data_IF_914671853351
#
_entry.id   IF_914671853351
#
_cell.length_a   1.000
_cell.length_b   1.000
_cell.length_c   1.000
_cell.angle_alpha   90.00
_cell.angle_beta   90.00
_cell.angle_gamma   90.00
#
_symmetry.space_group_name_H-M   'P 1'
#
loop_
_entity.id
_entity.type
_entity.pdbx_description
1 polymer ?
#
# COMPACT_ATOMS: atom_id res chain seq x y z
N UNK A 1 82.66 7.62 -57.07
CA UNK A 1 84.05 7.99 -57.23
C UNK A 1 84.08 8.99 -55.93
N UNK A 2 84.80 8.73 -55.10
CA UNK A 2 85.41 9.74 -54.54
C UNK A 2 85.05 11.25 -53.89
N UNK A 3 85.29 10.93 -52.73
CA UNK A 3 85.87 11.72 -51.46
C UNK A 3 85.57 13.17 -50.93
N UNK A 4 84.94 13.73 -50.03
CA UNK A 4 85.98 13.35 -48.88
C UNK A 4 85.27 14.46 -47.96
N UNK A 5 85.61 14.12 -46.66
CA UNK A 5 85.66 14.67 -45.39
C UNK A 5 86.92 15.96 -45.15
N UNK A 6 86.52 17.14 -44.81
CA UNK A 6 86.56 16.82 -42.85
C UNK A 6 86.17 18.30 -42.27
N UNK A 7 85.76 17.54 -40.74
CA UNK A 7 85.40 18.83 -39.43
C UNK A 7 86.02 19.39 -39.22
N UNK A 8 85.39 20.96 -39.30
CA UNK A 8 85.63 21.76 -38.20
C UNK A 8 84.74 22.28 -37.30
N UNK A 9 85.08 21.79 -35.64
CA UNK A 9 84.85 22.40 -34.12
C UNK A 9 85.25 23.70 -34.37
N UNK A 10 83.62 24.49 -34.42
CA UNK A 10 83.17 25.82 -33.78
C UNK A 10 82.36 25.67 -32.28
N UNK A 11 83.20 26.08 -31.48
CA UNK A 11 82.68 26.32 -29.72
C UNK A 11 82.27 27.50 -30.13
N UNK A 12 80.65 27.31 -30.03
CA UNK A 12 79.97 28.73 -29.55
C UNK A 12 79.48 28.63 -28.13
N UNK A 13 80.07 29.83 -27.31
CA UNK A 13 79.56 29.45 -26.33
C UNK A 13 77.40 30.14 -25.87
N UNK A 14 77.15 29.50 -25.74
CA UNK A 14 75.68 29.63 -25.13
C UNK A 14 75.68 30.13 -24.31
N UNK A 15 75.69 31.06 -23.72
CA UNK A 15 75.10 31.77 -22.25
C UNK A 15 73.75 31.70 -22.06
N UNK A 16 73.23 30.35 -21.38
CA UNK A 16 71.86 30.49 -21.11
C UNK A 16 71.65 31.56 -20.68
N UNK A 17 70.58 32.41 -20.44
CA UNK A 17 70.24 33.26 -19.62
C UNK A 17 69.01 32.85 -19.13
N UNK A 18 68.69 32.19 -17.81
CA UNK A 18 68.03 31.38 -17.15
C UNK A 18 66.78 32.97 -16.58
N UNK A 19 65.92 33.43 -17.00
CA UNK A 19 65.35 34.07 -16.94
C UNK A 19 64.30 33.76 -15.67
N UNK A 20 64.40 33.77 -14.67
CA UNK A 20 63.87 33.53 -13.53
C UNK A 20 62.85 34.37 -13.40
N UNK A 21 61.58 33.97 -13.92
CA UNK A 21 60.30 34.68 -13.97
C UNK A 21 59.58 34.44 -12.65
N UNK A 22 59.83 35.25 -11.44
CA UNK A 22 58.90 35.21 -10.31
C UNK A 22 57.72 35.61 -10.58
N UNK A 23 56.91 34.77 -10.73
CA UNK A 23 55.52 34.91 -10.57
C UNK A 23 55.08 34.70 -9.39
N UNK A 24 54.94 35.77 -9.04
CA UNK A 24 53.91 36.33 -8.07
C UNK A 24 52.76 35.38 -8.30
N UNK A 25 52.25 34.42 -8.33
CA UNK A 25 50.98 34.23 -8.10
C UNK A 25 50.34 34.83 -7.08
N UNK A 26 49.07 35.74 -7.76
CA UNK A 26 47.98 35.84 -7.01
C UNK A 26 47.25 34.94 -5.92
N UNK A 27 47.03 34.66 -5.15
CA UNK A 27 46.22 34.12 -4.35
C UNK A 27 45.20 34.43 -4.82
N UNK A 28 44.03 33.38 -5.37
CA UNK A 28 43.15 33.65 -5.18
C UNK A 28 41.98 33.56 -4.29
N UNK A 29 41.18 34.50 -4.07
CA UNK A 29 40.12 34.95 -3.34
C UNK A 29 40.31 33.41 -2.50
N UNK A 30 40.03 32.93 -0.94
CA UNK A 30 40.07 31.45 -0.11
C UNK A 30 38.66 30.77 -1.05
N UNK A 31 38.59 29.55 -1.37
CA UNK A 31 37.06 28.97 -1.86
C UNK A 31 36.05 29.16 -0.57
N UNK A 32 35.03 29.27 -0.99
CA UNK A 32 34.82 29.37 0.16
C UNK A 32 34.33 27.72 0.60
N UNK A 33 34.26 27.91 1.99
CA UNK A 33 34.23 26.44 2.81
C UNK A 33 32.98 25.30 2.01
N UNK A 34 33.25 24.40 2.06
CA UNK A 34 32.14 23.46 1.55
C UNK A 34 31.19 23.38 2.38
N UNK A 35 30.66 23.97 2.39
CA UNK A 35 29.37 23.46 3.21
C UNK A 35 28.64 22.12 2.99
N UNK A 36 28.50 20.95 3.31
CA UNK A 36 28.51 19.67 3.17
C UNK A 36 27.02 19.68 4.09
N UNK A 37 26.00 20.14 3.51
CA UNK A 37 24.46 19.87 3.72
C UNK A 37 23.82 19.14 3.02
N UNK A 38 22.57 18.56 3.73
CA UNK A 38 21.74 17.85 2.93
C UNK A 38 20.96 18.16 1.75
N UNK A 39 20.97 17.62 0.98
CA UNK A 39 20.12 18.63 -0.43
C UNK A 39 18.58 18.63 0.22
N UNK A 40 17.24 19.21 -0.40
CA UNK A 40 15.81 19.34 0.17
C UNK A 40 15.41 17.73 0.04
N UNK A 41 14.40 17.40 0.95
CA UNK A 41 14.00 16.36 0.78
C UNK A 41 12.56 16.28 -0.12
N UNK A 42 12.42 15.53 -1.21
CA UNK A 42 12.00 15.02 -2.46
C UNK A 42 10.49 14.46 -1.74
N UNK A 43 9.86 14.48 -2.67
CA UNK A 43 8.80 13.35 -3.00
C UNK A 43 7.76 13.68 -1.30
N UNK A 44 7.58 15.15 -1.24
CA UNK A 44 6.89 14.89 0.27
C UNK A 44 5.25 14.89 -0.35
N UNK A 45 4.86 14.47 0.53
CA UNK A 45 3.27 13.93 -0.23
C UNK A 45 2.22 14.21 1.06
N UNK A 46 1.32 14.08 1.72
CA UNK A 46 0.10 14.60 2.11
C UNK A 46 -1.05 14.08 1.96
N UNK A 47 -2.16 13.38 2.57
CA UNK A 47 -3.06 12.80 2.44
C UNK A 47 -3.81 12.48 3.94
N UNK A 48 -4.90 13.20 4.00
CA UNK A 48 -5.96 13.18 4.96
C UNK A 48 -6.72 11.69 4.86
N UNK A 49 -7.00 10.90 6.04
CA UNK A 49 -7.28 9.93 6.65
C UNK A 49 -7.81 9.88 7.86
N UNK A 50 -9.01 10.21 7.56
CA UNK A 50 -9.73 10.65 9.26
C UNK A 50 -9.48 11.57 9.82
N UNK A 51 -9.07 11.60 10.67
CA UNK A 51 -8.33 12.38 11.71
C UNK A 51 -6.95 12.56 11.97
N UNK A 52 -6.29 11.98 10.80
CA UNK A 52 -4.95 11.59 10.56
C UNK A 52 -4.12 12.16 8.86
N UNK A 53 -3.24 13.12 9.42
CA UNK A 53 -2.37 13.30 8.26
C UNK A 53 -1.58 12.17 7.91
N UNK A 54 -0.87 11.66 6.79
CA UNK A 54 -0.20 10.55 6.58
C UNK A 54 0.83 11.40 5.11
N UNK A 55 1.92 11.39 5.95
CA UNK A 55 2.86 12.09 5.11
C UNK A 55 3.93 11.09 4.64
N UNK A 56 4.22 11.31 3.42
CA UNK A 56 5.24 10.42 2.82
C UNK A 56 6.16 10.81 2.16
N UNK A 57 7.35 10.53 2.71
CA UNK A 57 8.47 11.81 2.16
C UNK A 57 9.94 10.65 1.88
N UNK A 58 10.56 11.02 1.05
CA UNK A 58 12.15 10.46 0.67
C UNK A 58 12.93 10.85 0.94
N UNK A 59 14.12 10.58 1.94
CA UNK A 59 14.87 11.02 2.71
C UNK A 59 16.28 11.80 1.22
N UNK A 60 16.49 12.58 1.53
CA UNK A 60 17.62 13.10 0.60
C UNK A 60 19.07 12.33 0.04
N UNK A 61 19.77 11.71 -0.48
CA UNK A 61 20.40 10.85 -0.85
C UNK A 61 21.94 11.48 -1.26
N UNK A 62 22.13 12.94 -1.33
CA UNK A 62 23.18 13.66 -1.91
C UNK A 62 23.15 15.10 -0.91
N UNK A 63 24.07 15.41 -0.97
CA UNK A 63 24.30 16.60 -0.50
C UNK A 63 23.71 18.05 -1.32
N UNK A 64 23.59 19.01 -0.79
CA UNK A 64 22.89 20.10 -2.18
C UNK A 64 24.62 20.44 -2.95
N UNK A 65 25.91 20.20 -2.79
CA UNK A 65 26.80 20.04 -3.59
C UNK A 65 27.16 18.79 -4.59
N UNK A 66 25.92 18.09 -4.48
CA UNK A 66 25.96 16.80 -5.27
C UNK A 66 26.66 16.04 -4.78
N UNK A 67 28.03 15.87 -3.24
CA UNK A 67 28.33 15.04 -2.88
C UNK A 67 27.94 14.24 -2.17
N UNK A 68 28.18 12.84 -2.10
CA UNK A 68 27.76 11.72 -1.54
C UNK A 68 29.49 11.06 -0.70
N UNK A 69 28.93 9.97 0.49
CA UNK A 69 27.58 10.43 1.13
C UNK A 69 27.09 11.40 1.41
N UNK A 70 25.82 11.11 1.67
CA UNK A 70 24.81 12.52 2.47
C UNK A 70 25.46 12.74 3.78
N UNK A 71 25.06 14.07 4.53
CA UNK A 71 26.27 13.98 5.32
C UNK A 71 24.46 14.37 5.97
N UNK A 72 23.99 13.85 6.67
CA UNK A 72 22.14 13.42 6.93
C UNK A 72 22.34 13.43 8.33
N UNK A 73 21.81 14.01 9.40
CA UNK A 73 21.41 13.32 10.94
C UNK A 73 20.41 13.24 11.14
N UNK A 74 19.39 14.11 10.72
CA UNK A 74 17.70 14.06 10.77
C UNK A 74 16.83 14.52 9.51
N UNK A 75 15.72 14.66 9.46
CA UNK A 75 14.67 15.24 8.82
C UNK A 75 13.58 15.43 9.66
N UNK A 76 13.13 16.34 9.78
CA UNK A 76 12.23 17.49 10.70
C UNK A 76 11.12 17.69 9.53
N UNK A 77 9.81 17.48 10.44
CA UNK A 77 8.50 17.74 9.13
C UNK A 77 7.66 18.59 10.21
N UNK A 78 7.49 19.43 9.56
CA UNK A 78 6.75 20.38 10.29
C UNK A 78 5.23 20.93 9.86
N UNK A 79 4.11 21.03 10.57
CA UNK A 79 3.00 21.44 10.06
C UNK A 79 2.43 22.81 10.34
N UNK A 80 1.31 23.57 9.88
CA UNK A 80 1.07 25.24 9.77
C UNK A 80 -0.48 24.83 9.35
N UNK A 81 -1.49 25.49 10.28
CA UNK A 81 -2.92 25.55 9.94
C UNK A 81 -3.60 26.74 9.67
N UNK A 82 -4.04 26.54 8.84
CA UNK A 82 -4.10 28.41 7.71
C UNK A 82 -5.03 27.94 6.52
N UNK A 83 -5.16 29.73 6.23
CA UNK A 83 -5.78 29.52 4.76
C UNK A 83 -4.63 29.41 3.87
N UNK A 84 -3.59 30.59 4.44
CA UNK A 84 -2.45 30.34 3.19
C UNK A 84 -1.04 29.62 4.11
N UNK A 85 -0.41 29.32 3.17
CA UNK A 85 1.29 29.30 3.64
C UNK A 85 1.82 29.84 4.07
N UNK A 86 2.42 30.22 5.35
CA UNK A 86 3.73 30.79 5.33
C UNK A 86 4.47 31.06 4.40
N UNK A 87 5.23 31.89 4.28
CA UNK A 87 6.59 31.57 3.24
C UNK A 87 7.33 30.86 3.86
N UNK A 88 7.95 29.77 2.79
CA UNK A 88 9.35 29.03 3.54
C UNK A 88 9.99 29.32 4.41
N UNK A 89 10.90 30.39 4.44
CA UNK A 89 11.44 30.86 4.86
C UNK A 89 11.54 31.29 6.54
N UNK A 90 9.92 31.75 6.77
CA UNK A 90 9.51 31.70 7.40
C UNK A 90 8.69 30.44 8.40
N UNK A 91 8.52 29.55 7.43
CA UNK A 91 7.32 28.62 7.81
C UNK A 91 7.53 28.09 9.22
N UNK A 92 9.13 27.63 9.13
CA UNK A 92 9.78 26.83 10.95
C UNK A 92 9.41 28.02 11.87
N UNK A 93 9.08 29.24 11.92
CA UNK A 93 8.88 30.35 12.96
C UNK A 93 7.62 30.11 13.60
N UNK A 94 6.55 29.73 12.83
CA UNK A 94 5.21 29.60 12.98
C UNK A 94 4.77 28.40 13.49
N UNK A 95 5.15 27.06 12.81
CA UNK A 95 4.94 26.16 12.34
C UNK A 95 5.26 25.05 13.33
N UNK A 96 4.12 24.15 14.16
CA UNK A 96 4.23 23.32 14.99
C UNK A 96 6.01 22.09 14.64
N UNK A 97 6.19 21.53 15.27
CA UNK A 97 7.03 19.84 14.75
C UNK A 97 6.34 19.07 15.12
N UNK A 98 5.61 18.32 13.70
CA UNK A 98 4.74 17.09 13.55
C UNK A 98 5.43 15.80 14.11
N UNK A 99 7.09 15.39 13.10
CA UNK A 99 7.75 14.08 13.69
C UNK A 99 9.32 14.66 12.84
N UNK A 100 9.95 13.85 13.61
CA UNK A 100 11.35 13.76 13.45
C UNK A 100 11.70 12.22 12.96
N UNK A 101 12.61 12.16 11.87
CA UNK A 101 13.21 11.15 11.65
C UNK A 101 14.69 11.07 11.38
N UNK A 102 14.88 9.87 12.15
CA UNK A 102 16.78 10.10 12.31
C UNK A 102 17.20 9.29 11.25
N UNK A 103 18.16 9.39 10.80
CA UNK A 103 19.37 8.69 9.57
C UNK A 103 19.84 8.29 10.21
N UNK A 104 19.67 6.59 9.83
CA UNK A 104 20.80 5.45 10.07
C UNK A 104 21.97 4.94 9.69
N UNK A 105 23.20 5.61 9.80
CA UNK A 105 24.15 5.78 8.81
C UNK A 105 24.59 4.26 7.95
N UNK A 106 24.97 3.83 6.91
CA UNK A 106 25.00 2.74 6.42
C UNK A 106 23.22 2.06 5.90
N UNK A 107 22.32 2.53 6.16
CA UNK A 107 20.95 2.05 5.64
C UNK A 107 20.54 2.65 4.13
N UNK A 108 20.01 1.89 3.53
CA UNK A 108 19.06 2.84 1.98
C UNK A 108 18.49 3.78 2.52
N UNK A 109 17.95 4.59 2.49
CA UNK A 109 16.97 5.58 2.72
C UNK A 109 15.53 4.49 2.39
N UNK A 110 15.01 4.38 3.62
CA UNK A 110 13.42 3.67 3.17
C UNK A 110 12.60 5.21 2.94
N UNK A 111 11.45 4.41 2.00
CA UNK A 111 10.56 5.83 2.15
C UNK A 111 10.04 5.48 3.37
N UNK A 112 9.70 6.92 3.93
CA UNK A 112 9.37 6.98 5.41
C UNK A 112 7.96 7.79 5.57
N UNK A 113 7.44 7.48 6.34
CA UNK A 113 5.56 7.70 6.91
C UNK A 113 5.99 8.33 7.98
N UNK A 114 5.41 9.62 8.24
CA UNK A 114 4.75 10.63 9.20
C UNK A 114 3.58 10.88 9.29
N UNK A 115 3.29 10.18 10.19
CA UNK A 115 1.82 10.77 11.01
C UNK A 115 1.64 11.79 11.71
N UNK A 116 0.50 12.96 11.24
CA UNK A 116 0.25 13.88 12.25
C UNK A 116 -1.68 13.28 12.67
N UNK A 117 -1.57 13.66 13.75
CA UNK A 117 -2.77 13.77 14.35
C UNK A 117 -3.45 14.91 14.80
N UNK A 118 -4.50 15.16 13.77
CA UNK A 118 -5.38 16.00 13.69
C UNK A 118 -6.26 16.64 15.40
N UNK A 119 -5.41 16.76 16.25
CA UNK A 119 -6.05 16.90 17.22
C UNK A 119 -6.86 18.55 17.37
N UNK A 120 -7.66 18.86 17.99
CA UNK A 120 -8.63 19.87 18.15
C UNK A 120 -8.07 21.24 18.09
N UNK A 121 -6.30 21.34 19.00
CA UNK A 121 -5.49 22.70 18.73
C UNK A 121 -4.84 22.76 17.24
N UNK A 122 -4.88 21.79 16.68
CA UNK A 122 -4.44 21.78 15.39
C UNK A 122 -5.37 21.93 14.19
N UNK A 123 -6.66 22.00 14.31
CA UNK A 123 -7.39 22.05 13.68
C UNK A 123 -7.74 23.87 13.85
N UNK A 124 -7.14 24.74 14.85
CA UNK A 124 -7.65 26.40 15.00
C UNK A 124 -6.19 26.75 13.86
N UNK A 125 -6.96 27.82 13.43
CA UNK A 125 -6.01 28.81 12.75
C UNK A 125 -4.58 29.36 13.39
N UNK A 126 -3.39 28.74 12.78
CA UNK A 126 -2.05 29.28 13.59
C UNK A 126 -1.78 30.93 13.95
N UNK A 127 -0.70 31.37 14.67
CA UNK A 127 -0.36 31.76 14.67
C UNK A 127 0.29 33.06 13.23
N UNK A 128 -0.82 34.20 13.48
CA UNK A 128 -0.51 35.40 11.93
C UNK A 128 1.00 35.38 11.47
N UNK A 129 1.55 35.47 11.09
CA UNK A 129 2.79 36.30 10.69
C UNK A 129 2.40 37.85 11.28
N UNK A 130 2.75 38.25 12.06
CA UNK A 130 3.03 40.04 12.87
C UNK A 130 3.47 40.42 11.79
N UNK A 131 2.91 41.60 10.84
CA UNK A 131 2.99 42.14 10.09
C UNK A 131 4.00 43.18 10.14
N UNK A 132 5.39 43.32 10.84
CA UNK A 132 6.20 44.37 11.53
C UNK A 132 7.16 44.12 10.44
N UNK A 133 7.39 43.53 9.11
CA UNK A 133 8.17 44.02 8.13
C UNK A 133 7.33 43.53 6.59
N UNK A 134 6.65 44.33 6.44
CA UNK A 134 5.85 44.51 4.94
C UNK A 134 5.34 46.09 4.91
N UNK A 135 6.88 46.61 4.68
CA UNK A 135 6.44 48.33 5.05
C UNK A 135 6.59 48.94 3.23
N UNK A 136 6.31 47.98 2.51
CA UNK A 136 6.60 48.95 1.25
C UNK A 136 5.70 48.39 0.24
N UNK A 137 4.96 48.03 0.93
CA UNK A 137 3.68 47.89 -0.37
C UNK A 137 2.25 48.65 0.48
N UNK A 138 1.98 49.93 0.33
CA UNK A 138 0.82 50.99 0.78
C UNK A 138 -0.21 50.56 -0.57
N UNK A 139 -1.29 50.24 0.45
CA UNK A 139 -2.63 50.12 -0.56
C UNK A 139 -3.22 48.42 -0.77
N UNK A 140 -2.84 47.34 0.47
CA UNK A 140 -3.69 46.46 0.36
C UNK A 140 -4.84 46.57 1.36
N UNK A 141 -5.91 47.21 0.63
CA UNK A 141 -7.25 46.73 1.37
C UNK A 141 -7.18 45.36 1.79
N UNK A 142 -7.32 44.71 3.12
CA UNK A 142 -7.86 43.39 3.54
C UNK A 142 -9.14 42.91 2.92
N UNK A 143 -9.08 42.31 1.70
CA UNK A 143 -9.76 41.94 0.97
C UNK A 143 -11.21 41.09 1.36
N UNK A 144 -12.46 41.80 1.85
CA UNK A 144 -13.78 40.80 2.25
C UNK A 144 -13.50 39.53 2.33
N UNK A 145 -13.24 38.96 1.28
CA UNK A 145 -13.22 37.54 0.73
C UNK A 145 -12.20 36.47 1.57
N UNK A 146 -11.05 37.24 2.54
CA UNK A 146 -10.51 36.18 2.97
C UNK A 146 -11.53 35.45 4.41
N UNK A 147 -12.49 35.78 4.54
CA UNK A 147 -13.69 34.60 5.48
C UNK A 147 -13.93 33.41 4.94
N UNK A 148 -14.07 33.39 3.72
CA UNK A 148 -14.34 32.39 2.59
C UNK A 148 -13.70 31.04 2.20
N UNK A 149 -12.24 31.20 2.87
CA UNK A 149 -11.22 30.37 2.08
C UNK A 149 -10.93 29.25 3.06
N UNK A 150 -11.40 27.77 3.00
CA UNK A 150 -11.35 26.87 4.25
C UNK A 150 -9.74 26.85 4.37
N UNK A 151 -10.37 26.30 5.84
CA UNK A 151 -8.95 25.90 6.42
C UNK A 151 -8.13 24.81 6.05
N UNK A 152 -6.92 25.39 5.83
CA UNK A 152 -5.49 24.12 5.15
C UNK A 152 -4.59 23.41 6.04
N UNK A 153 -4.05 22.70 6.18
CA UNK A 153 -2.91 22.25 7.24
C UNK A 153 -1.62 21.83 5.97
N UNK A 154 -0.97 22.66 5.87
CA UNK A 154 0.69 22.82 5.28
C UNK A 154 1.20 22.02 6.13
N UNK A 155 2.77 21.14 5.08
CA UNK A 155 3.75 20.63 5.84
C UNK A 155 4.47 20.97 4.83
N UNK A 156 5.78 20.69 5.90
CA UNK A 156 7.58 21.17 4.90
C UNK A 156 8.26 20.30 5.60
N UNK A 157 9.03 19.81 5.16
CA UNK A 157 10.21 18.55 5.55
C UNK A 157 11.91 20.04 5.72
N UNK A 158 12.21 19.35 6.93
CA UNK A 158 14.05 20.54 6.45
C UNK A 158 14.81 19.57 7.07
N UNK A 159 15.89 19.05 6.23
CA UNK A 159 17.05 17.91 6.31
C UNK A 159 18.00 18.96 7.19
N UNK A 160 18.71 18.38 8.49
CA UNK A 160 20.07 18.34 9.20
C UNK A 160 20.94 17.92 8.70
N UNK A 161 21.87 18.42 8.91
CA UNK A 161 23.09 17.73 8.90
C UNK A 161 23.85 17.04 10.50
N UNK A 162 24.87 16.55 10.43
CA UNK A 162 25.27 16.00 11.42
C UNK A 162 26.35 16.95 12.50
N UNK A 163 26.34 18.22 11.93
CA UNK A 163 27.08 19.75 12.85
C UNK A 163 25.45 20.29 13.09
N UNK A 164 23.77 20.03 13.22
CA UNK A 164 22.86 20.67 12.93
C UNK A 164 22.63 21.81 12.28
N UNK A 165 23.28 21.92 10.99
CA UNK A 165 22.66 22.99 9.55
C UNK A 165 22.15 22.19 9.23
N UNK A 166 20.90 23.19 8.79
CA UNK A 166 19.71 23.14 7.71
C UNK A 166 20.54 22.99 6.53
N UNK A 167 20.03 22.12 5.53
CA UNK A 167 19.56 22.15 4.61
C UNK A 167 18.29 22.68 3.91
N UNK A 168 18.32 22.99 2.18
CA UNK A 168 17.35 23.60 2.03
C UNK A 168 15.72 22.91 2.20
N UNK A 169 14.69 24.31 2.18
CA UNK A 169 13.33 23.03 2.86
C UNK A 169 12.95 22.47 1.63
N UNK A 170 11.94 21.16 1.82
CA UNK A 170 10.86 21.26 0.34
C UNK A 170 9.97 21.63 0.37
N UNK A 171 9.18 21.61 -1.18
CA UNK A 171 7.91 22.26 -1.03
C UNK A 171 7.35 21.81 -0.33
N UNK A 172 6.25 22.95 -0.17
CA UNK A 172 5.17 22.88 0.87
C UNK A 172 3.59 22.07 0.27
N UNK A 173 3.53 21.34 0.80
CA UNK A 173 1.92 19.94 0.29
C UNK A 173 1.45 20.85 1.49
N UNK A 174 -0.16 20.90 1.19
CA UNK A 174 -1.51 21.29 1.78
C UNK A 174 -2.30 20.34 1.72
N UNK A 175 -3.41 20.20 2.99
CA UNK A 175 -4.70 19.11 2.81
C UNK A 175 -5.60 20.13 3.64
N UNK A 176 -7.03 19.68 3.06
CA UNK A 176 -7.60 20.22 3.26
C UNK A 176 -8.29 20.04 4.58
N UNK A 177 -8.90 21.00 5.29
CA UNK A 177 -9.60 21.00 6.79
C UNK A 177 -10.61 21.04 6.64
N UNK A 178 -11.75 20.36 5.17
CA UNK A 178 -13.07 20.32 4.97
C UNK A 178 -13.69 18.88 6.12
N UNK A 179 -15.19 19.13 5.81
CA UNK A 179 -15.78 17.59 6.59
C UNK A 179 -15.31 16.16 6.11
N UNK A 180 -15.19 15.11 7.12
CA UNK A 180 -14.92 13.98 6.20
C UNK A 180 -16.23 13.85 5.89
N UNK A 181 -15.83 12.55 4.45
CA UNK A 181 -17.41 11.84 4.28
C UNK A 181 -17.01 11.07 5.50
N UNK A 182 -18.88 10.49 5.31
CA UNK A 182 -19.37 9.57 6.24
C UNK A 182 -18.41 8.11 5.94
N UNK A 183 -18.49 6.83 6.79
CA UNK A 183 -18.34 5.96 6.72
C UNK A 183 -18.87 4.90 6.29
N UNK A 184 -18.46 4.50 5.02
CA UNK A 184 -19.48 3.45 4.49
C UNK A 184 -20.26 2.47 5.37
N UNK A 185 -21.62 2.26 5.36
CA UNK A 185 -22.27 1.48 6.33
C UNK A 185 -22.56 0.09 5.71
N UNK A 186 -22.69 -1.14 6.40
CA UNK A 186 -23.30 -2.23 5.60
C UNK A 186 -21.96 -3.16 5.18
N UNK A 187 -20.91 -3.05 5.49
CA UNK A 187 -19.42 -3.62 5.11
C UNK A 187 -19.84 -5.24 5.10
N UNK A 188 -19.44 -6.03 4.11
CA UNK A 188 -19.97 -7.40 4.25
C UNK A 188 -18.54 -8.00 3.60
N UNK A 189 -18.03 -9.01 3.87
CA UNK A 189 -16.85 -9.90 3.05
C UNK A 189 -17.62 -11.37 3.36
N UNK A 190 -17.71 -11.81 1.99
CA UNK A 190 -18.07 -12.81 1.60
C UNK A 190 -17.47 -13.92 0.71
N UNK A 191 -16.62 -15.00 0.39
CA UNK A 191 -16.05 -15.50 -0.41
C UNK A 191 -16.49 -16.74 -1.58
N UNK A 192 -16.15 -17.17 -2.78
CA UNK A 192 -16.44 -18.43 -3.07
C UNK A 192 -15.01 -18.58 -3.43
N UNK A 193 -14.75 -19.58 -4.64
CA UNK A 193 -13.36 -20.29 -4.89
C UNK A 193 -12.56 -19.70 -5.50
N UNK A 194 -13.07 -18.16 -6.38
CA UNK A 194 -11.99 -17.27 -6.56
C UNK A 194 -11.70 -16.16 -5.81
N UNK A 195 -12.75 -15.43 -5.20
CA UNK A 195 -12.07 -14.29 -4.63
C UNK A 195 -12.61 -14.11 -3.00
N UNK A 196 -12.51 -12.92 -2.02
CA UNK A 196 -13.46 -12.55 -1.39
C UNK A 196 -14.18 -11.45 -2.01
N UNK A 197 -15.05 -11.01 -2.10
CA UNK A 197 -16.27 -10.32 -1.95
C UNK A 197 -16.14 -9.17 -1.09
N UNK A 198 -15.63 -7.86 -1.12
CA UNK A 198 -15.84 -7.32 -0.14
C UNK A 198 -17.29 -6.38 -0.15
N UNK A 199 -18.31 -5.93 -0.06
CA UNK A 199 -19.24 -5.41 -0.43
C UNK A 199 -19.53 -4.49 0.28
N UNK A 200 -20.29 -3.09 0.01
CA UNK A 200 -21.06 -2.05 0.87
C UNK A 200 -22.27 -0.95 0.08
N UNK A 201 -22.86 -0.52 1.70
CA UNK A 201 -23.41 0.53 1.00
C UNK A 201 -22.92 2.11 0.59
N UNK A 202 -23.94 2.93 -0.26
CA UNK A 202 -23.39 4.07 -0.16
C UNK A 202 -22.99 5.53 1.16
N UNK A 203 -22.30 6.01 0.74
CA UNK A 203 -21.97 6.99 3.07
C UNK A 203 -23.81 7.70 1.92
N UNK A 204 -23.96 7.80 3.18
CA UNK A 204 -25.54 9.10 3.12
C UNK A 204 -26.66 8.17 2.77
N UNK A 205 -26.77 6.62 2.51
CA UNK A 205 -27.89 6.10 1.95
C UNK A 205 -28.02 6.23 0.42
N UNK A 206 -28.94 5.67 -0.01
CA UNK A 206 -29.23 5.83 -1.65
C UNK A 206 -29.70 7.40 -2.51
N UNK A 207 -30.25 7.74 -1.01
CA UNK A 207 -30.66 9.19 -1.69
C UNK A 207 -29.61 9.97 -1.03
N UNK A 208 -28.25 9.87 -0.85
CA UNK A 208 -27.35 11.07 -0.18
C UNK A 208 -26.69 10.67 -2.07
N UNK A 209 -26.15 9.60 -2.49
CA UNK A 209 -25.97 8.89 -3.68
C UNK A 209 -26.58 9.39 -4.38
N UNK A 210 -27.87 9.33 -4.91
CA UNK A 210 -28.87 9.89 -6.33
C UNK A 210 -28.43 11.26 -6.39
N UNK A 211 -28.50 12.16 -5.29
CA UNK A 211 -28.18 13.75 -5.32
C UNK A 211 -27.16 14.20 -5.43
N UNK A 212 -26.39 13.55 -5.34
CA UNK A 212 -24.62 13.70 -5.14
C UNK A 212 -24.57 13.74 -7.02
N UNK A 213 -24.74 12.89 -7.52
CA UNK A 213 -24.52 12.95 -8.96
C UNK A 213 -25.30 14.26 -9.72
N UNK A 214 -26.50 14.78 -8.96
CA UNK A 214 -26.72 15.93 -9.80
C UNK A 214 -26.14 17.23 -9.42
N UNK A 215 -24.85 17.44 -8.86
CA UNK A 215 -24.18 18.15 -8.64
C UNK A 215 -25.55 19.51 -7.76
N UNK A 216 -26.66 18.99 -7.05
CA UNK A 216 -27.29 19.89 -6.56
C UNK A 216 -27.08 20.19 -5.13
N UNK A 217 -26.86 21.48 -4.59
CA UNK A 217 -26.76 21.32 -3.24
C UNK A 217 -27.77 20.40 -2.25
N UNK A 218 -27.38 19.78 -1.49
CA UNK A 218 -27.95 19.02 -0.21
C UNK A 218 -28.79 20.31 0.08
N UNK A 219 -30.29 20.20 0.23
CA UNK A 219 -30.86 20.95 1.19
C UNK A 219 -31.33 20.01 2.23
N UNK A 220 -30.62 19.98 3.11
CA UNK A 220 -31.25 19.55 4.59
C UNK A 220 -32.50 20.79 5.08
N UNK A 221 -33.71 19.60 5.86
CA UNK A 221 -34.49 20.83 6.32
C UNK A 221 -33.09 22.15 7.37
N UNK A 222 -34.29 23.00 7.36
CA UNK A 222 -33.37 24.16 7.84
C UNK A 222 -34.31 23.52 9.44
N UNK A 223 -32.81 23.61 10.61
CA UNK A 223 -32.87 23.33 11.44
C UNK A 223 -32.69 24.84 11.91
N UNK A 224 -33.64 25.79 12.70
CA UNK A 224 -33.72 26.75 13.43
C UNK A 224 -32.66 26.75 14.90
N UNK A 225 -31.60 26.36 14.49
CA UNK A 225 -30.58 26.22 15.91
C UNK A 225 -29.45 27.72 15.04
N UNK A 226 -28.76 28.03 16.07
CA UNK A 226 -27.77 29.27 16.27
C UNK A 226 -26.52 28.98 15.06
N UNK A 227 -26.72 29.76 14.19
CA UNK A 227 -25.54 29.36 13.13
C UNK A 227 -23.88 28.86 14.00
N UNK A 228 -23.94 27.22 13.81
CA UNK A 228 -22.43 26.66 13.85
C UNK A 228 -21.66 27.03 12.96
N UNK A 229 -20.51 27.78 13.45
CA UNK A 229 -19.36 28.46 12.76
C UNK A 229 -19.18 27.62 11.23
N UNK A 230 -19.57 27.97 10.25
CA UNK A 230 -19.51 27.77 9.14
C UNK A 230 -18.50 25.96 8.82
N UNK A 231 -19.44 25.05 8.83
CA UNK A 231 -18.33 23.52 8.74
C UNK A 231 -18.25 24.00 7.06
N UNK A 232 -17.00 23.98 6.79
CA UNK A 232 -16.99 23.87 5.44
C UNK A 232 -17.46 23.01 4.49
N UNK A 233 -18.32 23.00 3.45
CA UNK A 233 -18.81 22.16 2.30
C UNK A 233 -18.03 20.98 2.03
N UNK A 234 -18.31 19.58 2.04
CA UNK A 234 -17.68 18.72 1.45
C UNK A 234 -16.81 18.88 -0.05
N UNK A 235 -16.08 18.24 -0.01
CA UNK A 235 -15.05 18.80 -1.31
C UNK A 235 -16.26 18.05 -2.19
N UNK A 236 -16.01 19.14 -3.89
CA UNK A 236 -17.14 18.69 -4.62
C UNK A 236 -16.98 17.41 -5.45
N UNK A 237 -17.57 16.60 -6.05
CA UNK A 237 -17.36 15.37 -6.80
C UNK A 237 -18.37 13.89 -5.93
N UNK A 238 -18.37 12.93 -6.92
CA UNK A 238 -18.85 12.37 -6.40
C UNK A 238 -18.10 11.24 -5.60
N UNK A 239 -18.88 10.41 -4.59
CA UNK A 239 -18.09 9.74 -3.23
C UNK A 239 -17.67 8.56 -4.39
N UNK A 240 -15.94 8.39 -3.69
CA UNK A 240 -15.38 7.16 -4.06
C UNK A 240 -15.01 6.12 -2.86
N UNK A 241 -14.22 5.20 -2.97
CA UNK A 241 -14.41 4.11 -1.98
C UNK A 241 -12.48 3.92 -1.87
N UNK A 242 -12.02 3.66 -0.73
CA UNK A 242 -10.65 2.88 -0.86
C UNK A 242 -11.16 1.61 0.23
N UNK A 243 -10.25 0.55 -0.26
CA UNK A 243 -10.82 -0.25 0.39
C UNK A 243 -9.25 -1.05 1.11
N UNK A 244 -9.06 -1.53 2.20
CA UNK A 244 -7.96 -1.76 3.31
C UNK A 244 -8.50 -3.41 3.54
N UNK A 245 -6.77 -3.95 3.53
CA UNK A 245 -7.40 -5.16 4.30
C UNK A 245 -6.43 -5.15 5.60
N UNK A 246 -6.69 -5.28 6.80
CA UNK A 246 -6.15 -5.19 8.14
C UNK A 246 -4.66 -6.53 7.62
N UNK A 247 -3.16 -5.79 8.00
CA UNK A 247 -2.46 -6.89 8.10
C UNK A 247 -2.16 -7.62 9.53
N UNK A 248 -2.38 -8.74 10.05
CA UNK A 248 -1.91 -9.24 11.28
C UNK A 248 -0.87 -9.22 11.16
N UNK A 249 -0.47 -8.46 12.95
CA UNK A 249 1.30 -8.35 13.26
C UNK A 249 1.49 -10.03 13.18
N UNK A 250 2.39 -10.23 12.48
CA UNK A 250 2.86 -11.67 12.01
C UNK A 250 3.20 -12.07 13.78
N UNK A 251 2.85 -13.30 14.21
CA UNK A 251 3.11 -13.39 15.17
C UNK A 251 5.08 -13.89 15.08
N UNK A 252 5.88 -12.84 15.60
CA UNK A 252 7.28 -12.87 15.80
C UNK A 252 7.46 -14.63 15.37
N UNK A 253 8.62 -15.56 14.62
CA UNK A 253 8.87 -16.68 15.01
C UNK A 253 9.15 -16.88 16.28
N UNK A 254 8.23 -17.38 17.58
CA UNK A 254 8.67 -17.47 18.89
C UNK A 254 9.12 -19.01 18.43
N UNK A 255 10.55 -19.58 17.49
CA UNK A 255 11.35 -20.42 17.75
C UNK A 255 12.21 -20.30 18.93
N UNK A 256 11.86 -21.06 20.16
CA UNK A 256 12.56 -21.47 20.73
C UNK A 256 13.46 -20.53 21.97
N UNK A 257 12.74 -20.59 23.42
CA UNK A 257 13.19 -20.43 24.22
C UNK A 257 12.62 -20.79 25.13
N UNK A 258 12.77 -22.24 25.98
CA UNK A 258 12.34 -22.55 27.74
C UNK A 258 12.87 -21.62 28.56
N UNK A 259 12.08 -21.08 29.61
CA UNK A 259 12.37 -21.65 31.07
C UNK A 259 12.61 -19.69 31.27
N UNK A 260 12.25 -19.08 32.55
CA UNK A 260 12.61 -18.17 33.28
C UNK A 260 11.80 -17.58 33.63
N UNK A 261 10.84 -17.78 35.01
CA UNK A 261 10.56 -16.66 35.98
C UNK A 261 9.84 -15.54 35.74
N UNK A 262 8.66 -15.64 36.59
CA UNK A 262 7.76 -14.31 36.75
C UNK A 262 8.87 -13.21 37.45
N UNK A 263 8.06 -12.15 36.53
CA UNK A 263 8.26 -10.50 37.39
C UNK A 263 7.49 -9.64 36.88
N UNK A 264 6.78 -9.07 37.59
CA UNK A 264 5.60 -8.13 37.31
C UNK A 264 5.76 -7.13 36.54
N UNK A 265 5.02 -6.81 35.48
CA UNK A 265 5.53 -5.30 34.40
C UNK A 265 5.45 -4.25 35.77
N UNK A 266 6.30 -3.29 35.58
CA UNK A 266 6.33 -1.97 36.28
C UNK A 266 5.62 -1.19 35.63
N UNK A 267 5.21 -0.69 35.89
CA UNK A 267 3.82 0.50 35.00
C UNK A 267 5.04 1.54 34.90
N UNK A 268 5.19 2.03 33.34
CA UNK A 268 6.04 3.15 32.89
C UNK A 268 5.01 3.61 32.14
N UNK A 269 4.17 4.91 33.29
CA UNK A 269 3.37 5.66 32.49
C UNK A 269 4.28 6.39 31.28
N UNK A 270 4.59 6.40 29.75
CA UNK A 270 4.90 7.01 28.90
C UNK A 270 4.10 7.08 28.39
N UNK A 271 3.01 7.75 27.70
CA UNK A 271 1.80 7.71 26.16
C UNK A 271 2.62 6.88 24.93
N UNK A 272 2.41 5.96 25.15
CA UNK A 272 2.62 5.09 23.57
C UNK A 272 1.68 5.34 22.73
N UNK A 273 1.63 6.21 22.19
CA UNK A 273 0.55 6.12 20.86
C UNK A 273 0.27 5.43 20.42
N UNK A 274 -0.89 4.69 20.38
CA UNK A 274 -0.68 3.22 19.52
C UNK A 274 -0.75 2.91 18.40
N UNK A 275 0.38 2.55 18.12
CA UNK A 275 1.11 2.26 16.27
C UNK A 275 -0.27 2.44 15.67
N UNK A 276 -0.29 2.61 14.19
CA UNK A 276 -1.82 2.89 13.48
C UNK A 276 -1.57 1.59 12.82
N UNK A 277 -2.87 1.10 13.28
CA UNK A 277 -3.46 -0.33 12.77
C UNK A 277 -2.56 -0.71 11.15
N UNK A 278 -1.95 -1.65 11.20
CA UNK A 278 -1.10 -2.45 10.17
C UNK A 278 -1.92 -2.70 9.43
N UNK A 279 -2.53 -1.73 8.16
CA UNK A 279 -3.34 -1.56 7.01
C UNK A 279 -3.17 -1.74 5.55
N UNK A 280 -3.29 -2.46 5.33
CA UNK A 280 -2.61 -2.31 3.17
C UNK A 280 -3.80 -2.17 2.19
N UNK A 281 -3.65 -1.18 2.09
CA UNK A 281 -4.42 -0.43 0.58
C UNK A 281 -4.25 -1.36 -0.67
N UNK A 282 -5.70 -2.25 -0.93
CA UNK A 282 -5.82 -2.84 -1.92
C UNK A 282 -6.24 -2.13 -3.70
N UNK A 283 -6.68 -1.01 -2.86
CA UNK A 283 -7.50 -0.23 -4.13
C UNK A 283 -5.79 0.95 -4.63
N UNK A 284 -5.74 0.70 -5.95
CA UNK A 284 -4.44 1.93 -6.69
C UNK A 284 -5.21 3.36 -6.61
N UNK A 285 -6.55 3.24 -6.72
CA UNK A 285 -6.98 4.21 -7.05
C UNK A 285 -8.67 4.31 -6.37
N UNK A 286 -9.66 5.16 -5.82
CA UNK A 286 -10.78 5.11 -5.06
C UNK A 286 -11.73 4.34 -6.22
N UNK A 287 -12.26 3.65 -5.97
CA UNK A 287 -13.68 3.36 -6.28
C UNK A 287 -14.73 3.53 -6.78
N UNK A 288 -15.63 3.90 -7.80
CA UNK A 288 -16.82 4.21 -7.68
C UNK A 288 -17.62 3.23 -7.75
N UNK A 289 -17.45 1.95 -7.59
CA UNK A 289 -18.31 0.82 -7.38
C UNK A 289 -18.62 0.74 -5.80
N UNK A 290 -19.36 -0.31 -5.54
CA UNK A 290 -19.98 -0.76 -4.13
C UNK A 290 -19.56 -2.21 -3.98
N UNK A 291 -18.36 -2.70 -4.54
CA UNK A 291 -18.02 -3.63 -4.76
C UNK A 291 -16.65 -3.86 -4.91
N UNK A 292 -16.12 -4.53 -4.70
CA UNK A 292 -14.25 -5.15 -4.38
C UNK A 292 -13.89 -6.62 -4.20
N UNK A 293 -13.09 -7.26 -5.04
CA UNK A 293 -12.67 -8.74 -5.29
C UNK A 293 -11.17 -8.92 -4.94
N UNK A 294 -10.98 -9.61 -3.98
CA UNK A 294 -9.45 -9.71 -3.33
C UNK A 294 -9.29 -11.44 -3.60
N UNK A 295 -8.30 -11.33 -4.55
CA UNK A 295 -8.04 -12.91 -4.75
C UNK A 295 -7.92 -13.75 -3.91
N UNK A 296 -8.86 -14.72 -3.79
CA UNK A 296 -8.72 -15.81 -3.08
C UNK A 296 -7.60 -16.36 -2.13
N UNK A 297 -7.19 -15.94 -1.02
CA UNK A 297 -6.26 -16.93 -0.36
C UNK A 297 -6.53 -18.23 0.37
N UNK A 298 -6.87 -18.84 -0.15
CA UNK A 298 -7.69 -20.21 1.13
C UNK A 298 -6.35 -20.39 1.93
N UNK A 299 -6.03 -19.91 3.13
CA UNK A 299 -4.95 -20.65 3.33
C UNK A 299 -5.47 -20.68 5.31
N UNK A 300 -6.65 -20.66 5.47
CA UNK A 300 -7.38 -21.12 6.90
C UNK A 300 -7.37 -19.54 7.58
N UNK A 301 -6.74 -18.55 7.21
CA UNK A 301 -6.38 -17.08 7.81
C UNK A 301 -7.53 -16.23 7.81
N UNK A 302 -8.15 -15.66 9.22
CA UNK A 302 -9.00 -14.66 8.93
C UNK A 302 -8.25 -13.36 8.45
N UNK A 303 -9.28 -12.96 7.35
CA UNK A 303 -8.81 -12.10 6.73
C UNK A 303 -9.88 -10.64 6.97
N UNK A 304 -9.41 -9.39 7.73
CA UNK A 304 -10.43 -8.43 7.46
C UNK A 304 -10.46 -7.40 6.68
N UNK A 305 -11.30 -6.85 6.69
CA UNK A 305 -11.55 -5.65 5.53
C UNK A 305 -12.34 -4.27 5.61
N UNK A 306 -11.61 -3.00 5.57
CA UNK A 306 -12.67 -2.08 5.68
C UNK A 306 -12.63 -1.18 4.59
N UNK A 307 -13.41 0.08 4.62
CA UNK A 307 -13.72 0.79 3.62
C UNK A 307 -14.00 2.54 4.34
N UNK A 308 -13.38 3.10 3.38
CA UNK A 308 -13.45 4.41 3.79
C UNK A 308 -13.93 5.08 2.43
N UNK A 309 -14.72 6.43 2.72
CA UNK A 309 -15.39 6.57 1.66
C UNK A 309 -14.17 7.96 1.02
N UNK A 310 -14.19 8.59 -0.06
CA UNK A 310 -13.15 9.35 -0.36
C UNK A 310 -14.51 10.34 -1.47
N UNK A 311 -13.77 12.22 -1.01
CA UNK A 311 -14.27 13.00 -1.69
C UNK A 311 -13.22 13.60 -2.48
N UNK A 312 -13.48 14.42 -3.44
CA UNK A 312 -12.46 15.58 -3.83
C UNK A 312 -11.27 14.93 -4.87
N UNK A 313 -10.26 15.72 -5.70
CA UNK A 313 -9.52 15.09 -6.37
C UNK A 313 -8.73 15.04 -6.20
N UNK A 314 -7.51 14.41 -6.58
CA UNK A 314 -6.21 15.27 -6.51
C UNK A 314 -5.74 15.15 -4.80
N UNK A 315 -4.72 16.90 -4.71
CA UNK A 315 -4.86 16.95 -3.35
C UNK A 315 -5.57 17.94 -2.63
N UNK A 316 -7.19 17.43 -3.22
CA UNK A 316 -8.33 17.78 -2.56
C UNK A 316 -8.73 16.97 -2.12
N UNK A 317 -8.05 15.86 -2.29
CA UNK A 317 -9.25 14.53 -1.77
C UNK A 317 -8.46 14.41 -0.18
N UNK A 318 -10.08 14.24 0.52
CA UNK A 318 -10.42 14.00 1.79
C UNK A 318 -10.87 12.19 2.06
N UNK A 319 -10.17 11.85 2.47
CA UNK A 319 -11.19 10.09 3.15
C UNK A 319 -11.25 10.75 4.00
N UNK A 320 -12.63 9.44 4.61
CA UNK A 320 -13.29 9.59 5.80
C UNK A 320 -12.63 8.69 6.75
N UNK A 321 -13.55 8.56 7.94
CA UNK A 321 -13.17 7.37 8.88
C UNK A 321 -13.04 6.28 8.27
N UNK A 322 -12.48 5.35 8.41
CA UNK A 322 -12.76 3.33 7.60
C UNK A 322 -14.14 3.20 8.51
N UNK A 323 -14.68 2.43 8.04
CA UNK A 323 -15.94 1.25 8.52
C UNK A 323 -15.40 0.63 9.30
N UNK A 324 -16.59 -0.18 10.36
CA UNK A 324 -16.12 -1.39 11.26
C UNK A 324 -15.60 -2.21 10.11
N UNK A 325 -14.68 -3.30 10.72
CA UNK A 325 -14.12 -4.63 10.49
C UNK A 325 -14.73 -5.15 9.67
N UNK A 326 -15.10 -5.95 8.55
CA UNK A 326 -15.55 -7.08 7.87
C UNK A 326 -14.84 -7.87 7.46
N UNK A 327 -15.28 -9.14 8.30
CA UNK A 327 -13.98 -10.54 8.61
C UNK A 327 -14.72 -11.80 7.99
N UNK A 328 -13.41 -12.65 7.10
CA UNK A 328 -14.04 -13.35 6.67
C UNK A 328 -12.60 -14.77 6.95
N UNK A 329 -12.94 -16.20 7.55
CA UNK A 329 -12.22 -17.03 7.42
C UNK A 329 -12.07 -17.76 5.89
N UNK A 330 -11.51 -17.89 4.82
CA UNK A 330 -10.95 -18.23 4.21
C UNK A 330 -10.47 -19.99 3.82
N UNK A 331 -11.60 -20.77 4.02
CA UNK A 331 -11.09 -22.03 4.38
C UNK A 331 -11.75 -22.57 2.73
N UNK A 332 -10.88 -23.28 2.45
CA UNK A 332 -11.39 -24.17 0.81
C UNK A 332 -12.58 -24.77 1.15
N UNK A 333 -13.25 -24.74 0.83
CA UNK A 333 -15.02 -25.85 0.87
C UNK A 333 -15.39 -26.21 -0.38
N UNK A 334 -14.70 -25.94 -1.26
CA UNK A 334 -14.89 -26.11 -2.66
C UNK A 334 -14.69 -27.46 -3.45
N UNK A 335 -15.29 -28.74 -3.47
CA UNK A 335 -14.86 -29.28 -4.23
C UNK A 335 -15.38 -29.16 -5.27
N UNK A 336 -13.81 -29.82 -6.00
CA UNK A 336 -13.79 -29.79 -7.69
C UNK A 336 -15.34 -30.11 -8.41
N UNK A 337 -15.67 -29.89 -10.09
CA UNK A 337 -16.46 -30.62 -10.53
C UNK A 337 -16.87 -32.15 -10.77
N UNK A 338 -17.56 -32.74 -10.87
CA UNK A 338 -17.89 -34.23 -11.22
C UNK A 338 -17.10 -34.21 -12.44
N UNK A 339 -16.25 -35.32 -12.65
CA UNK A 339 -16.01 -35.74 -14.31
C UNK A 339 -16.65 -36.14 -15.16
N UNK A 340 -16.67 -35.42 -16.58
CA UNK A 340 -17.38 -35.70 -17.34
C UNK A 340 -16.78 -36.87 -18.57
N UNK A 341 -17.68 -37.05 -19.34
CA UNK A 341 -16.64 -38.13 -20.51
C UNK A 341 -16.37 -39.73 -19.89
N UNK A 342 -16.82 -40.21 -18.89
CA UNK A 342 -16.93 -41.30 -18.75
C UNK A 342 -17.21 -42.34 -19.40
N UNK A 343 -16.32 -43.39 -19.88
CA UNK A 343 -16.87 -44.03 -21.08
C UNK A 343 -16.22 -45.35 -20.59
N UNK A 344 -16.36 -46.40 -20.45
CA UNK A 344 -16.04 -47.85 -20.24
C UNK A 344 -15.51 -48.65 -21.07
N UNK A 345 -14.49 -49.63 -21.15
CA UNK A 345 -14.03 -50.22 -22.51
C UNK A 345 -13.76 -51.66 -21.91
N UNK A 346 -14.68 -52.79 -22.43
CA UNK A 346 -14.60 -54.06 -21.81
C UNK A 346 -13.32 -54.87 -22.67
N UNK A 347 -12.35 -55.48 -21.75
CA UNK A 347 -11.45 -56.05 -22.34
C UNK A 347 -11.33 -57.97 -21.69
N UNK A 348 -10.62 -58.63 -22.32
CA UNK A 348 -10.72 -60.21 -21.76
C UNK A 348 -10.41 -59.92 -19.87
N UNK A 349 -10.51 -60.12 -19.29
CA UNK A 349 -10.30 -60.00 -17.69
C UNK A 349 -10.52 -58.92 -16.88
N UNK A 350 -10.78 -57.87 -17.76
CA UNK A 350 -10.34 -56.34 -17.21
C UNK A 350 -11.46 -55.32 -17.99
N UNK A 351 -12.15 -54.24 -16.80
CA UNK A 351 -12.66 -53.11 -17.69
C UNK A 351 -11.55 -51.65 -17.45
N UNK A 352 -11.32 -51.06 -18.53
CA UNK A 352 -10.95 -49.46 -18.45
C UNK A 352 -11.54 -48.86 -18.20
N UNK A 353 -11.72 -47.83 -17.45
CA UNK A 353 -12.60 -46.70 -17.91
C UNK A 353 -11.86 -45.45 -17.85
N UNK A 354 -11.98 -44.70 -19.33
CA UNK A 354 -11.32 -43.42 -19.58
C UNK A 354 -12.41 -42.01 -19.66
N UNK A 355 -11.81 -40.52 -18.77
CA UNK A 355 -12.86 -39.74 -18.73
C UNK A 355 -12.23 -38.36 -19.19
N UNK A 356 -12.92 -36.98 -18.98
CA UNK A 356 -12.32 -36.08 -19.68
C UNK A 356 -11.75 -35.40 -18.50
N UNK A 357 -10.49 -34.66 -18.44
CA UNK A 357 -9.74 -34.12 -17.62
C UNK A 357 -10.42 -32.82 -17.23
N UNK A 358 -10.80 -32.58 -15.71
CA UNK A 358 -10.87 -31.24 -14.80
C UNK A 358 -9.73 -30.49 -15.04
N UNK A 359 -10.35 -29.12 -15.02
CA UNK A 359 -9.49 -27.79 -15.36
C UNK A 359 -9.01 -27.06 -13.92
N UNK A 360 -9.70 -27.57 -12.66
CA UNK A 360 -9.40 -26.88 -11.43
C UNK A 360 -7.74 -26.99 -10.70
N UNK A 361 -7.41 -25.72 -10.44
CA UNK A 361 -5.91 -25.85 -10.57
C UNK A 361 -5.80 -26.40 -9.05
N UNK A 362 -5.84 -26.63 -7.99
CA UNK A 362 -6.19 -27.65 -7.21
C UNK A 362 -6.25 -28.84 -7.23
N UNK A 363 -6.85 -29.57 -8.52
CA UNK A 363 -6.75 -31.12 -8.67
C UNK A 363 -6.54 -31.94 -8.43
N UNK A 364 -6.93 -32.90 -7.16
CA UNK A 364 -5.29 -33.63 -6.74
C UNK A 364 -5.39 -35.03 -7.93
N UNK A 365 -6.77 -35.45 -8.03
CA UNK A 365 -6.80 -36.29 -9.14
C UNK A 365 -8.56 -36.77 -9.00
N UNK A 366 -8.77 -38.09 -8.92
CA UNK A 366 -9.73 -39.01 -9.14
C UNK A 366 -9.70 -40.38 -8.00
N UNK A 367 -10.97 -40.24 -7.84
CA UNK A 367 -11.46 -41.68 -7.26
C UNK A 367 -13.01 -42.40 -8.11
N UNK A 368 -12.29 -44.06 -8.20
CA UNK A 368 -12.93 -44.66 -9.47
C UNK A 368 -13.95 -45.49 -8.06
N UNK A 369 -15.23 -45.54 -8.29
CA UNK A 369 -16.43 -46.57 -7.73
C UNK A 369 -16.66 -47.28 -8.72
N UNK A 370 -17.66 -48.26 -7.66
CA UNK A 370 -17.91 -49.95 -8.52
C UNK A 370 -19.20 -50.17 -7.84
N UNK A 371 -19.61 -50.44 -8.79
CA UNK A 371 -21.01 -51.94 -8.04
C UNK A 371 -21.72 -52.79 -9.10
N UNK A 372 -21.88 -54.02 -9.08
CA UNK A 372 -22.66 -54.86 -9.60
C UNK A 372 -24.31 -54.13 -10.53
N UNK A 373 -24.40 -54.10 -11.54
CA UNK A 373 -26.23 -54.02 -11.66
C UNK A 373 -27.28 -53.66 -11.00
N UNK A 374 -28.06 -53.30 -10.24
CA UNK A 374 -29.11 -52.98 -9.47
C UNK A 374 -28.69 -52.32 -8.12
N UNK A 375 -27.50 -52.36 -7.78
CA UNK A 375 -26.92 -51.62 -6.49
C UNK A 375 -26.86 -50.38 -6.45
N UNK A 376 -27.79 -49.90 -5.58
CA UNK A 376 -27.65 -47.87 -5.54
C UNK A 376 -26.52 -47.86 -4.85
N UNK A 377 -25.66 -48.39 -3.85
CA UNK A 377 -24.62 -47.62 -3.69
C UNK A 377 -23.23 -48.39 -4.13
N UNK A 378 -22.26 -47.34 -4.87
CA UNK A 378 -21.21 -47.65 -5.48
C UNK A 378 -19.97 -47.97 -4.24
N UNK A 379 -19.30 -48.58 -4.48
CA UNK A 379 -17.91 -48.97 -3.46
C UNK A 379 -16.40 -48.91 -4.10
N UNK A 380 -15.86 -47.73 -3.00
CA UNK A 380 -14.13 -47.05 -3.89
C UNK A 380 -13.73 -48.20 -4.02
N UNK A 381 -12.91 -48.45 -5.37
CA UNK A 381 -11.98 -49.59 -5.59
C UNK A 381 -10.89 -48.81 -5.90
N UNK A 382 -10.38 -47.35 -5.32
CA UNK A 382 -8.80 -46.92 -5.45
C UNK A 382 -8.51 -46.43 -4.30
N UNK A 383 -7.61 -47.31 -3.63
CA UNK A 383 -7.20 -46.85 -2.22
C UNK A 383 -6.42 -45.16 -3.03
N UNK A 384 -5.56 -45.37 -3.70
CA UNK A 384 -4.88 -43.80 -3.82
C UNK A 384 -5.93 -42.94 -4.84
N UNK A 385 -5.32 -41.90 -4.83
CA UNK A 385 -5.71 -40.88 -6.13
C UNK A 385 -4.97 -41.20 -7.56
N UNK A 386 -5.78 -41.09 -8.28
CA UNK A 386 -5.80 -41.36 -9.37
C UNK A 386 -4.82 -40.12 -10.36
N UNK A 387 -4.24 -40.13 -10.74
CA UNK A 387 -4.00 -38.75 -11.41
C UNK A 387 -4.02 -39.11 -13.07
N UNK A 388 -3.93 -39.87 -13.77
CA UNK A 388 -4.35 -40.15 -15.21
C UNK A 388 -6.00 -39.95 -14.92
N UNK A 389 -6.31 -39.57 -15.95
CA UNK A 389 -7.56 -39.83 -16.82
C UNK A 389 -8.40 -40.94 -17.40
N UNK A 390 -7.36 -41.81 -16.67
CA UNK A 390 -7.95 -43.40 -17.18
C UNK A 390 -7.70 -44.41 -15.92
N UNK A 391 -8.50 -45.33 -15.66
CA UNK A 391 -8.57 -46.40 -14.84
C UNK A 391 -8.58 -47.90 -15.59
N UNK A 392 -7.69 -49.54 -14.99
CA UNK A 392 -8.33 -50.41 -15.76
C UNK A 392 -8.33 -50.83 -14.16
N UNK A 393 -9.78 -51.41 -13.92
CA UNK A 393 -10.12 -52.80 -13.10
C UNK A 393 -10.06 -54.46 -13.59
N UNK A 394 -9.22 -54.49 -13.19
CA UNK A 394 -8.83 -55.92 -13.19
C UNK A 394 -9.26 -56.87 -12.13
N UNK A 395 -10.49 -56.33 -11.34
CA UNK A 395 -10.84 -57.26 -10.47
C UNK A 395 -12.53 -57.47 -10.94
N UNK A 396 -12.60 -57.94 -11.86
CA UNK A 396 -13.96 -58.37 -12.67
C UNK A 396 -14.08 -59.35 -13.09
N UNK A 397 -15.05 -59.94 -12.73
CA UNK A 397 -15.85 -61.33 -13.21
C UNK A 397 -16.55 -61.53 -14.45
N UNK A 398 -16.09 -62.06 -15.66
CA UNK A 398 -16.81 -62.27 -16.79
C UNK A 398 -18.35 -62.49 -16.51
N UNK A 399 -18.99 -61.62 -17.32
CA UNK A 399 -20.28 -61.85 -17.63
C UNK A 399 -20.97 -61.11 -16.54
N UNK A 400 -20.38 -60.56 -15.69
CA UNK A 400 -21.16 -59.65 -14.71
C UNK A 400 -21.23 -58.23 -15.34
N UNK A 401 -22.50 -57.88 -15.21
CA UNK A 401 -22.46 -55.99 -15.10
C UNK A 401 -22.16 -55.40 -14.03
N UNK A 402 -21.70 -54.80 -14.32
CA UNK A 402 -20.95 -54.16 -13.42
C UNK A 402 -21.44 -52.21 -13.56
N UNK A 403 -21.91 -51.17 -12.49
CA UNK A 403 -21.74 -49.65 -12.72
C UNK A 403 -20.50 -49.30 -11.95
N UNK A 404 -20.32 -47.86 -13.05
CA UNK A 404 -19.04 -47.33 -12.57
C UNK A 404 -19.53 -45.83 -12.33
N UNK A 405 -18.68 -45.23 -11.43
CA UNK A 405 -18.88 -43.59 -11.22
C UNK A 405 -17.21 -43.50 -11.35
N UNK A 406 -16.73 -41.73 -11.22
CA UNK A 406 -15.38 -41.56 -10.80
C UNK A 406 -16.23 -39.82 -10.29
N UNK A 407 -15.27 -39.85 -9.36
CA UNK A 407 -15.12 -38.80 -8.49
C UNK A 407 -13.70 -37.65 -8.22
N UNK A 408 -13.78 -36.07 -8.54
CA UNK A 408 -12.46 -35.70 -8.37
C UNK A 408 -12.30 -35.50 -7.23
N UNK A 409 -10.73 -35.07 -6.90
CA UNK A 409 -10.39 -35.00 -5.39
C UNK A 409 -9.35 -33.57 -5.27
N UNK A 410 -9.61 -32.91 -4.84
CA UNK A 410 -8.65 -31.25 -4.84
C UNK A 410 -7.62 -31.81 -3.76
N UNK A 411 -6.30 -30.92 -3.40
CA UNK A 411 -5.50 -31.38 -2.27
C UNK A 411 -5.55 -30.12 -1.51
N UNK A 412 -6.47 -30.02 -0.92
CA UNK A 412 -6.98 -30.03 0.56
C UNK A 412 -6.38 -30.52 1.46
N UNK A 413 -5.52 -30.05 2.53
CA UNK A 413 -5.61 -30.95 3.78
C UNK A 413 -5.95 -30.56 4.72
N UNK A 414 -6.35 -31.09 5.92
CA UNK A 414 -5.83 -32.79 5.82
C UNK A 414 -7.03 -33.35 5.26
N UNK A 415 -8.15 -32.49 5.12
CA UNK A 415 -9.04 -33.54 4.41
C UNK A 415 -9.70 -32.90 2.94
N UNK A 416 -9.14 -33.85 2.24
CA UNK A 416 -9.41 -33.17 0.58
C UNK A 416 -10.71 -32.87 0.75
N UNK A 417 -11.32 -31.89 -0.41
CA UNK A 417 -13.09 -31.94 -1.35
C UNK A 417 -13.13 -32.72 -2.03
N UNK A 418 -13.94 -34.22 -2.40
CA UNK A 418 -14.29 -34.60 -2.97
C UNK A 418 -15.65 -33.89 -3.83
N UNK A 419 -16.05 -34.18 -5.48
CA UNK A 419 -16.65 -34.17 -5.64
C UNK A 419 -18.18 -34.63 -6.06
N UNK A 420 -19.14 -34.36 -6.50
CA UNK A 420 -20.17 -35.64 -6.47
C UNK A 420 -19.59 -36.29 -7.85
N UNK A 421 -20.25 -37.56 -7.46
CA UNK A 421 -20.24 -38.47 -8.55
C UNK A 421 -20.48 -38.01 -10.21
N UNK A 422 -19.75 -38.47 -11.16
CA UNK A 422 -19.83 -38.44 -12.47
C UNK A 422 -21.09 -39.60 -13.07
N UNK A 423 -21.57 -39.31 -13.98
CA UNK A 423 -23.02 -39.63 -14.55
C UNK A 423 -22.25 -41.07 -14.32
N UNK A 424 -23.36 -42.03 -14.15
CA UNK A 424 -22.60 -43.46 -13.77
C UNK A 424 -22.77 -44.38 -15.46
N UNK A 425 -21.83 -44.76 -15.56
CA UNK A 425 -21.90 -45.67 -16.60
C UNK A 425 -21.94 -47.47 -16.61
N UNK A 426 -22.67 -48.21 -17.36
CA UNK A 426 -22.40 -49.22 -17.12
C UNK A 426 -21.76 -50.21 -18.39
N UNK A 427 -21.31 -51.61 -17.95
CA UNK A 427 -20.47 -52.46 -18.73
C UNK A 427 -20.29 -53.93 -18.32
N UNK A 428 -20.28 -54.80 -19.21
CA UNK A 428 -20.83 -55.78 -18.72
C UNK A 428 -18.98 -56.37 -19.32
N UNK A 429 -18.29 -57.49 -17.77
CA UNK A 429 -17.08 -57.83 -18.05
C UNK A 429 -16.78 -58.63 -19.30
N UNK A 430 -15.94 -59.00 -19.79
CA UNK A 430 -15.61 -59.84 -21.42
C UNK A 430 -14.78 -60.69 -20.23
#
# INVERSE_FOLDING_TARGET
MNSGVPWKLGIGSWVLILAVTAGCGKKGPPLPPIVRVPAAVSQLTARRVGDDVILNLALPAQNVDQSTPVNLARVDVYGYTGRTAPPAPRFTEVAQLVGKIDSVPGAPPPGTTVRDALTSDKLVEGPALTRAAVSTAKNAIPSKDDTHTPLKRFYMAVAFSERGRSGPPSSVVEVALTPLPDSPPDVRATYNEEAVTVSWEPSGGLLGFLFDRSGLPSTSPIDDGPPAAAAGALPPGPTRYNVYREVDPQPDSAAGAAGGENTAPEKTTNGTEAAPPNRMLLTPAPLESFRFMDPLQADGRRQCYLVSAVRGRNETAVEGHPSTSACVTTIDVFPPAPPTGVSPIAAEGAISLVWEANSERDLQGYFVWRGEEGSETLTKITDTVVKETRYTDQNVKSGVRYVYAVTAVDSRTPQPNVSAESERVEITAR
#
